data_IF_275820000556
#
_entry.id   IF_275820000556
#
_cell.length_a   1.000
_cell.length_b   1.000
_cell.length_c   1.000
_cell.angle_alpha   90.00
_cell.angle_beta   90.00
_cell.angle_gamma   90.00
#
_symmetry.space_group_name_H-M   'P 1'
#
loop_
_entity.id
_entity.type
_entity.pdbx_description
1 polymer ?
#
# COMPACT_ATOMS: atom_id res chain seq x y z
N UNK A 1 1.46 -1.48 -33.50
CA UNK A 1 2.46 -1.10 -34.78
C UNK A 1 3.33 -0.42 -33.54
N UNK A 2 4.68 -0.39 -34.06
CA UNK A 2 5.75 0.26 -33.16
C UNK A 2 5.35 1.23 -32.00
N UNK A 3 4.45 1.78 -32.13
CA UNK A 3 3.87 3.73 -31.94
C UNK A 3 2.69 3.30 -30.98
N UNK A 4 1.95 1.93 -31.16
CA UNK A 4 0.72 1.67 -30.56
C UNK A 4 0.70 0.05 -29.72
N UNK A 5 0.96 0.04 -28.60
CA UNK A 5 0.89 -1.01 -27.80
C UNK A 5 0.01 -1.67 -26.62
N UNK A 6 -0.93 -2.38 -26.65
CA UNK A 6 -2.13 -2.72 -25.59
C UNK A 6 -0.99 -3.68 -24.92
N UNK A 7 -1.47 -3.42 -23.32
CA UNK A 7 -1.66 -4.31 -22.51
C UNK A 7 -2.15 -4.59 -21.45
N UNK A 8 -1.83 -5.38 -20.52
CA UNK A 8 -2.49 -5.85 -19.41
C UNK A 8 -2.30 -6.90 -18.44
N UNK A 9 -3.03 -6.71 -17.23
CA UNK A 9 -2.35 -7.87 -16.02
C UNK A 9 -3.44 -8.14 -15.68
N UNK A 10 -3.53 -9.47 -14.85
CA UNK A 10 -4.50 -10.52 -14.68
C UNK A 10 -3.72 -11.23 -13.24
N UNK A 11 -3.95 -10.40 -11.93
CA UNK A 11 -3.07 -11.03 -10.71
C UNK A 11 -4.12 -11.80 -9.83
N UNK A 12 -3.82 -12.99 -9.61
CA UNK A 12 -5.56 -13.84 -8.61
C UNK A 12 -4.50 -14.74 -7.84
N UNK A 13 -5.42 -14.62 -6.55
CA UNK A 13 -4.89 -15.49 -5.37
C UNK A 13 -5.70 -16.09 -4.65
N UNK A 14 -5.38 -17.50 -4.97
CA UNK A 14 -5.70 -19.05 -4.47
C UNK A 14 -5.17 -18.85 -2.89
N UNK A 15 -6.33 -19.53 -1.80
CA UNK A 15 -5.61 -19.55 -0.82
C UNK A 15 -5.36 -21.25 -0.68
N UNK A 16 -4.02 -21.75 -0.29
CA UNK A 16 -3.92 -23.16 -0.53
C UNK A 16 -4.13 -23.79 0.74
N UNK A 17 -4.86 -23.06 2.09
CA UNK A 17 -4.54 -23.59 3.32
C UNK A 17 -6.29 -24.09 3.75
N UNK A 18 -6.77 -24.16 2.87
CA UNK A 18 -8.65 -24.05 2.99
C UNK A 18 -8.33 -25.30 2.96
N UNK A 19 -10.00 -25.90 3.52
CA UNK A 19 -10.68 -27.07 3.71
C UNK A 19 -11.12 -27.28 2.57
N UNK A 20 -11.88 -28.25 1.93
CA UNK A 20 -11.94 -28.59 0.18
C UNK A 20 -13.75 -27.85 0.26
N UNK A 21 -13.91 -27.68 1.80
CA UNK A 21 -16.03 -27.43 1.60
C UNK A 21 -15.68 -25.48 2.19
N UNK A 22 -14.61 -25.03 2.60
CA UNK A 22 -14.92 -23.50 2.50
C UNK A 22 -14.72 -22.88 0.92
N UNK A 23 -14.66 -23.87 -0.22
CA UNK A 23 -14.69 -23.05 -1.10
C UNK A 23 -13.68 -21.93 -1.68
N UNK A 24 -13.98 -20.97 -1.88
CA UNK A 24 -13.15 -19.77 -3.06
C UNK A 24 -13.52 -18.37 -2.17
N UNK A 25 -14.23 -18.10 -0.83
CA UNK A 25 -14.77 -17.51 -0.28
C UNK A 25 -13.58 -16.04 0.16
N UNK A 26 -12.30 -16.63 -0.01
CA UNK A 26 -11.30 -15.56 0.44
C UNK A 26 -10.16 -15.69 -0.78
N UNK A 27 -10.25 -16.49 -2.01
CA UNK A 27 -9.24 -16.12 -3.11
C UNK A 27 -9.83 -14.61 -3.88
N UNK A 28 -9.02 -14.01 -4.29
CA UNK A 28 -9.02 -12.85 -4.75
C UNK A 28 -8.31 -12.12 -6.22
N UNK A 29 -8.74 -11.00 -6.58
CA UNK A 29 -8.24 -10.50 -7.54
C UNK A 29 -7.17 -9.78 -6.72
N UNK A 30 -6.44 -9.78 -7.44
CA UNK A 30 -5.12 -8.56 -6.60
C UNK A 30 -4.74 -7.44 -7.83
N UNK A 31 -4.90 -7.66 -9.61
CA UNK A 31 -5.05 -7.02 -10.29
C UNK A 31 -5.67 -7.43 -11.61
N UNK A 32 -6.18 -6.60 -11.99
CA UNK A 32 -7.09 -6.82 -13.38
C UNK A 32 -7.12 -5.03 -13.87
N UNK A 33 -6.77 -5.10 -14.85
CA UNK A 33 -6.58 -4.00 -16.00
C UNK A 33 -5.57 -3.88 -17.02
N UNK A 34 -6.41 -3.36 -18.31
CA UNK A 34 -5.53 -3.27 -19.12
C UNK A 34 -5.48 -1.93 -19.96
N UNK A 35 -4.42 -1.42 -20.90
CA UNK A 35 -4.23 -0.51 -21.30
C UNK A 35 -3.62 -0.25 -22.45
N UNK A 36 -3.43 1.09 -22.85
CA UNK A 36 -2.76 1.47 -24.40
C UNK A 36 -1.08 2.25 -24.44
N UNK A 37 -0.03 1.64 -24.63
CA UNK A 37 1.30 2.77 -24.60
C UNK A 37 1.08 3.50 -26.30
N UNK A 38 2.04 4.23 -25.60
CA UNK A 38 1.55 5.32 -27.20
C UNK A 38 3.23 6.03 -27.43
N UNK A 39 4.39 5.11 -27.22
CA UNK A 39 5.51 5.23 -27.14
C UNK A 39 6.33 6.20 -26.34
N UNK A 40 6.87 7.11 -26.23
CA UNK A 40 7.31 8.29 -25.73
C UNK A 40 6.78 8.86 -24.95
N UNK A 41 4.70 8.97 -25.31
CA UNK A 41 4.05 9.92 -24.63
C UNK A 41 3.20 9.20 -23.44
N UNK A 42 3.62 7.89 -23.45
CA UNK A 42 3.34 7.19 -22.32
C UNK A 42 2.51 6.32 -22.02
N UNK A 43 1.72 5.97 -21.15
CA UNK A 43 0.74 4.97 -20.84
C UNK A 43 -0.77 5.34 -20.57
N UNK A 44 -1.81 4.91 -20.95
CA UNK A 44 -3.08 5.08 -20.18
C UNK A 44 -3.82 3.60 -19.88
N UNK A 45 -4.09 3.45 -18.68
CA UNK A 45 -4.71 1.82 -18.26
C UNK A 45 -5.88 2.48 -17.37
N UNK A 46 -6.61 1.52 -17.43
CA UNK A 46 -8.04 0.96 -16.74
C UNK A 46 -8.17 0.01 -15.60
N UNK A 47 -8.64 0.24 -14.67
CA UNK A 47 -8.92 -1.23 -14.30
C UNK A 47 -9.01 -1.26 -12.38
N UNK A 48 -8.66 -2.59 -12.24
CA UNK A 48 -7.62 -3.13 -10.57
C UNK A 48 -6.60 -2.62 -10.68
N UNK A 49 -5.64 -1.76 -10.76
CA UNK A 49 -4.22 -1.06 -10.17
C UNK A 49 -3.74 -0.71 -8.90
N UNK A 50 -2.50 -0.45 -8.67
CA UNK A 50 -2.03 0.52 -8.16
C UNK A 50 -2.13 1.93 -7.68
N UNK A 51 -2.32 2.13 -6.53
CA UNK A 51 -2.67 3.60 -6.84
C UNK A 51 -1.64 4.15 -6.54
N UNK A 52 -1.61 5.96 -7.31
CA UNK A 52 -0.39 6.90 -7.59
C UNK A 52 0.15 6.94 -6.32
N UNK A 53 -0.37 6.64 -4.86
CA UNK A 53 0.44 7.01 -3.99
C UNK A 53 1.28 6.05 -3.34
N UNK A 54 1.30 4.61 -3.68
CA UNK A 54 1.75 3.38 -3.89
C UNK A 54 3.39 3.41 -4.77
N UNK A 55 3.60 4.66 -5.92
CA UNK A 55 4.23 5.01 -6.72
C UNK A 55 5.68 4.77 -5.50
N UNK A 56 5.40 5.94 -4.26
CA UNK A 56 6.52 6.29 -3.17
C UNK A 56 6.55 4.75 -1.91
N UNK A 57 5.53 4.85 -1.97
CA UNK A 57 4.93 3.91 -0.53
C UNK A 57 5.56 2.27 -0.68
N UNK A 58 6.15 2.03 -2.38
CA UNK A 58 6.48 0.29 -2.43
C UNK A 58 8.40 0.53 -2.05
N UNK A 59 8.64 1.82 -1.83
CA UNK A 59 9.99 1.60 -2.10
C UNK A 59 10.09 1.21 -0.31
N UNK A 60 9.65 1.09 0.76
CA UNK A 60 9.78 0.54 1.89
C UNK A 60 8.70 -0.78 1.72
N UNK A 61 8.05 -1.04 0.79
CA UNK A 61 7.60 -2.02 1.35
C UNK A 61 8.12 -3.34 0.38
N UNK A 62 9.11 -3.67 1.14
CA UNK A 62 10.42 -4.16 0.35
C UNK A 62 10.51 -5.71 1.76
N UNK A 63 9.93 -6.02 2.30
CA UNK A 63 10.72 -6.82 3.41
C UNK A 63 9.68 -8.03 3.24
N UNK A 64 10.11 -9.08 3.54
CA UNK A 64 9.78 -10.56 3.12
C UNK A 64 8.61 -10.77 3.26
N UNK A 65 7.73 -10.61 4.79
CA UNK A 65 6.60 -11.04 4.96
C UNK A 65 5.67 -9.64 5.17
N UNK A 66 6.24 -8.76 6.61
CA UNK A 66 5.68 -7.61 7.12
C UNK A 66 6.13 -6.70 6.22
N UNK A 67 5.56 -5.37 6.56
CA UNK A 67 6.29 -4.00 5.86
C UNK A 67 4.99 -3.11 5.38
N UNK A 68 4.64 -2.06 4.77
CA UNK A 68 4.18 -1.55 3.92
C UNK A 68 2.49 -1.15 4.65
N UNK A 69 2.30 -1.66 5.92
CA UNK A 69 1.05 -1.31 6.77
C UNK A 69 1.01 -0.05 7.76
N UNK A 70 1.87 0.71 7.25
CA UNK A 70 1.73 2.11 8.19
C UNK A 70 0.37 3.16 7.49
N UNK A 71 0.63 2.84 6.19
CA UNK A 71 -0.26 3.75 5.35
C UNK A 71 -0.61 3.56 4.20
N UNK A 72 0.00 2.72 3.34
CA UNK A 72 -0.31 1.87 2.34
C UNK A 72 -1.39 0.67 2.02
N UNK A 73 -2.63 0.79 2.27
CA UNK A 73 -3.77 -0.43 2.82
C UNK A 73 -4.15 -0.44 0.87
N UNK A 74 -4.20 -1.77 1.05
CA UNK A 74 -5.43 -2.39 0.14
C UNK A 74 -6.94 -1.87 0.00
N UNK A 75 -7.18 -1.38 -1.36
CA UNK A 75 -8.75 -0.87 -1.21
C UNK A 75 -9.09 0.41 -0.30
N UNK A 76 -8.09 1.06 0.11
CA UNK A 76 -8.15 1.89 0.66
C UNK A 76 -7.58 3.29 0.18
N UNK A 77 -8.31 3.98 -0.86
CA UNK A 77 -8.19 5.03 -1.71
C UNK A 77 -7.09 4.35 -3.16
N UNK A 78 -6.57 5.19 -2.79
CA UNK A 78 -5.42 5.00 -3.81
C UNK A 78 -4.01 5.01 -3.51
N UNK A 79 -3.78 4.39 -2.27
CA UNK A 79 -3.08 4.09 -1.10
C UNK A 79 -1.59 2.86 -1.75
N UNK A 80 -2.74 1.94 -2.19
CA UNK A 80 -2.47 0.46 -2.65
C UNK A 80 -3.02 0.09 -3.51
N UNK A 81 -3.51 -1.45 -3.99
CA UNK A 81 -4.18 -1.94 -4.93
C UNK A 81 -5.42 -1.38 -5.04
N UNK A 82 -6.24 -0.61 -6.07
CA UNK A 82 -7.04 -0.34 -5.88
C UNK A 82 -8.29 -0.04 -7.17
N UNK A 83 -9.48 -0.60 -7.10
CA UNK A 83 -10.54 -0.76 -8.13
C UNK A 83 -11.01 0.78 -8.72
N UNK A 84 -11.38 0.38 -10.02
CA UNK A 84 -11.75 1.76 -10.68
C UNK A 84 -10.92 3.00 -11.03
N UNK A 85 -9.37 2.86 -10.99
CA UNK A 85 -8.57 3.48 -11.87
C UNK A 85 -8.31 3.53 -13.11
N UNK A 86 -8.49 4.72 -13.73
CA UNK A 86 -7.69 5.43 -14.55
C UNK A 86 -6.56 6.05 -14.60
N UNK A 87 -5.22 5.68 -15.03
CA UNK A 87 -3.85 5.64 -14.71
C UNK A 87 -3.31 6.55 -15.59
N UNK A 88 -2.60 7.59 -15.84
CA UNK A 88 -1.81 8.18 -16.94
C UNK A 88 -0.12 7.73 -16.73
N UNK A 89 0.95 7.18 -17.33
CA UNK A 89 1.72 7.22 -16.45
C UNK A 89 3.02 7.78 -17.52
N UNK A 90 4.22 8.71 -16.97
CA UNK A 90 5.07 9.03 -18.38
C UNK A 90 6.29 8.40 -17.58
N UNK A 91 7.07 8.03 -18.53
CA UNK A 91 8.55 8.05 -18.09
C UNK A 91 9.51 8.26 -18.30
N UNK A 92 10.75 8.77 -18.27
CA UNK A 92 11.76 9.70 -18.61
C UNK A 92 11.10 10.80 -19.27
N UNK A 93 10.31 11.94 -18.55
CA UNK A 93 9.55 12.61 -18.78
C UNK A 93 9.34 13.13 -20.69
N UNK A 94 8.95 12.08 -21.10
CA UNK A 94 8.66 12.16 -22.17
C UNK A 94 10.05 11.79 -23.61
N UNK A 95 10.74 10.85 -22.87
CA UNK A 95 11.86 11.17 -23.13
C UNK A 95 13.20 12.11 -23.37
N UNK A 96 12.76 13.37 -22.94
CA UNK A 96 13.71 14.30 -22.50
C UNK A 96 14.54 14.30 -21.61
N UNK A 97 14.25 13.63 -20.28
CA UNK A 97 14.75 13.57 -19.15
C UNK A 97 14.51 11.90 -18.40
N UNK A 98 15.80 11.30 -18.69
CA UNK A 98 16.48 9.64 -17.90
C UNK A 98 16.13 10.30 -16.57
N UNK A 99 15.20 8.94 -16.35
CA UNK A 99 14.65 8.92 -14.73
C UNK A 99 13.12 9.74 -14.25
N UNK A 100 12.91 10.62 -14.92
CA UNK A 100 12.18 11.42 -14.38
C UNK A 100 10.97 10.95 -14.73
N UNK A 101 10.00 10.32 -13.72
CA UNK A 101 9.26 9.71 -14.10
C UNK A 101 7.83 10.43 -13.34
N UNK A 102 6.46 10.27 -13.76
CA UNK A 102 5.44 11.06 -13.55
C UNK A 102 4.10 10.02 -13.82
N UNK A 103 2.90 10.24 -12.79
CA UNK A 103 1.83 9.51 -13.03
C UNK A 103 0.79 10.58 -12.61
N UNK A 104 -0.35 10.41 -13.21
CA UNK A 104 -1.41 11.33 -12.94
C UNK A 104 -2.93 9.87 -12.95
N UNK A 105 -3.86 10.14 -11.68
CA UNK A 105 -4.57 9.09 -11.23
C UNK A 105 -6.01 9.25 -11.58
N UNK A 106 -7.21 8.89 -11.76
CA UNK A 106 -8.37 9.50 -11.22
C UNK A 106 -8.96 8.10 -10.73
N UNK A 107 -9.85 7.65 -9.49
CA UNK A 107 -10.29 6.90 -8.92
C UNK A 107 -12.03 6.92 -8.95
N UNK A 108 -12.85 6.35 -9.88
CA UNK A 108 -14.05 6.49 -9.51
C UNK A 108 -14.57 5.79 -8.22
N UNK A 109 -15.81 6.46 -7.84
CA UNK A 109 -16.50 6.19 -6.55
C UNK A 109 -16.89 4.84 -6.80
N UNK A 110 -16.72 3.97 -5.59
CA UNK A 110 -16.88 2.99 -4.91
C UNK A 110 -17.48 3.19 -4.12
N UNK A 111 -19.05 2.13 -3.63
CA UNK A 111 -19.60 2.11 -2.56
C UNK A 111 -20.15 1.06 -1.74
N UNK A 112 -20.70 1.07 -0.55
CA UNK A 112 -21.86 -0.39 -0.39
C UNK A 112 -22.66 -0.17 -1.01
N UNK A 113 -23.52 0.70 -0.89
CA UNK A 113 -24.95 0.92 -1.76
C UNK A 113 -24.77 0.34 -3.07
N UNK A 114 -24.24 -0.19 -3.77
CA UNK A 114 -24.15 -1.21 -4.81
C UNK A 114 -24.72 -2.51 -4.62
N UNK A 115 -25.30 -2.66 -3.24
CA UNK A 115 -26.47 -4.25 -3.32
C UNK A 115 -27.16 -4.35 -4.45
N UNK A 116 -26.65 -4.63 -5.34
CA UNK A 116 -27.49 -5.16 -7.12
C UNK A 116 -27.27 -6.79 -6.75
N UNK A 117 -28.03 -7.51 -6.91
CA UNK A 117 -28.28 -8.81 -7.58
C UNK A 117 -27.12 -9.92 -6.34
N UNK A 118 -27.45 -9.78 -4.58
CA UNK A 118 -26.86 -10.50 -4.29
C UNK A 118 -25.33 -10.55 -3.68
N UNK A 119 -24.85 -9.29 -4.91
CA UNK A 119 -23.37 -9.06 -4.13
C UNK A 119 -22.98 -8.37 -3.15
N UNK A 120 -22.37 -8.94 -2.37
CA UNK A 120 -21.75 -8.31 -1.24
C UNK A 120 -21.39 -7.00 -1.14
N UNK A 121 -21.88 -5.69 -0.85
CA UNK A 121 -21.37 -4.39 -1.60
C UNK A 121 -20.78 -4.43 -0.79
N UNK A 122 -19.21 -3.01 -0.94
CA UNK A 122 -17.67 -3.28 -0.75
C UNK A 122 -18.25 -3.10 1.27
N UNK A 123 -17.18 -2.89 2.03
CA UNK A 123 -16.93 -2.79 3.74
C UNK A 123 -17.04 -1.40 3.68
N UNK A 124 -17.39 -0.49 4.14
CA UNK A 124 -17.19 0.96 4.47
C UNK A 124 -16.03 1.51 4.72
N UNK A 125 -15.06 0.65 5.39
CA UNK A 125 -13.30 1.34 5.16
C UNK A 125 -12.98 0.92 3.75
N UNK A 126 -13.55 -0.12 3.06
CA UNK A 126 -12.79 -0.13 1.77
C UNK A 126 -13.86 0.88 0.54
N UNK A 127 -14.70 1.59 0.79
CA UNK A 127 -15.29 2.09 -0.17
C UNK A 127 -14.74 3.61 -0.40
N UNK A 128 -14.82 4.43 -1.53
CA UNK A 128 -14.31 5.69 -1.88
C UNK A 128 -15.49 6.27 -2.73
N UNK A 129 -15.09 7.40 -2.48
CA UNK A 129 -15.79 8.57 -3.76
C UNK A 129 -15.23 8.61 -4.55
N UNK A 130 -15.19 9.73 -5.56
CA UNK A 130 -14.60 10.36 -6.56
C UNK A 130 -13.09 11.08 -6.02
N UNK A 131 -12.19 10.41 -6.60
CA UNK A 131 -10.68 11.25 -6.19
C UNK A 131 -9.85 11.36 -7.36
N UNK A 132 -8.80 11.89 -7.44
CA UNK A 132 -7.44 12.13 -7.81
C UNK A 132 -6.05 11.79 -7.21
N UNK A 133 -5.50 11.84 -8.00
CA UNK A 133 -4.15 11.72 -7.53
C UNK A 133 -2.79 11.73 -8.41
N UNK A 134 -1.63 12.06 -7.94
CA UNK A 134 -0.44 12.49 -8.89
C UNK A 134 0.86 11.77 -7.81
N UNK A 135 1.86 11.04 -8.77
CA UNK A 135 3.18 10.97 -8.37
C UNK A 135 4.28 11.84 -9.16
N UNK A 136 5.28 11.72 -8.63
CA UNK A 136 6.42 12.10 -9.49
C UNK A 136 8.04 11.53 -9.25
N UNK A 137 8.68 10.74 -9.70
CA UNK A 137 10.08 10.40 -9.27
C UNK A 137 11.20 10.31 -10.28
N UNK A 138 12.05 10.47 -9.28
CA UNK A 138 13.57 10.79 -10.14
C UNK A 138 14.35 9.82 -9.65
N UNK A 139 15.04 9.46 -10.61
CA UNK A 139 15.98 7.89 -10.30
C UNK A 139 17.28 8.47 -11.05
N UNK A 140 18.61 8.75 -10.66
CA UNK A 140 19.74 8.55 -10.81
C UNK A 140 21.03 7.95 -10.34
N UNK A 141 21.58 6.85 -11.02
CA UNK A 141 22.56 6.03 -10.54
C UNK A 141 22.54 5.21 -8.93
N UNK A 142 20.98 5.29 -9.14
CA UNK A 142 20.80 4.18 -7.73
C UNK A 142 20.26 4.72 -6.71
N UNK A 143 20.56 6.32 -6.51
CA UNK A 143 19.69 7.12 -5.69
C UNK A 143 18.12 7.55 -6.62
N UNK A 144 17.33 7.87 -5.75
CA UNK A 144 15.69 7.98 -5.95
C UNK A 144 15.15 9.06 -5.08
N UNK A 145 14.53 9.35 -5.84
CA UNK A 145 13.51 10.74 -4.53
C UNK A 145 12.16 10.52 -5.36
N UNK A 146 11.39 10.97 -4.49
CA UNK A 146 9.60 11.00 -5.03
C UNK A 146 8.67 11.45 -4.09
N UNK A 147 7.68 11.92 -4.34
CA UNK A 147 6.44 12.50 -4.09
C UNK A 147 5.48 12.14 -4.62
N UNK A 148 4.20 12.02 -3.88
CA UNK A 148 2.47 11.68 -4.04
C UNK A 148 1.53 12.35 -3.42
N UNK A 149 0.54 13.04 -4.11
CA UNK A 149 -0.85 13.46 -3.49
C UNK A 149 -1.80 12.87 -4.38
N UNK A 150 -2.53 12.21 -3.16
CA UNK A 150 -3.72 12.11 -3.44
C UNK A 150 -5.10 12.31 -2.50
N UNK A 151 -5.98 12.63 -2.96
CA UNK A 151 -7.37 13.01 -2.55
C UNK A 151 -8.61 12.47 -2.91
N UNK A 152 -9.64 12.19 -2.01
CA UNK A 152 -11.12 11.43 -2.56
C UNK A 152 -11.54 12.24 -1.59
N UNK A 153 -13.06 12.24 -2.48
CA UNK A 153 -14.22 12.20 -1.46
C UNK A 153 -14.65 11.28 -0.90
N UNK A 154 -14.63 10.95 0.44
CA UNK A 154 -15.70 10.07 1.19
C UNK A 154 -17.06 9.68 1.02
N UNK A 155 -17.60 8.77 0.99
CA UNK A 155 -19.22 8.54 1.00
C UNK A 155 -19.78 8.59 2.11
N UNK A 156 -21.39 8.41 1.69
CA UNK A 156 -21.75 8.91 2.99
C UNK A 156 -22.30 7.87 4.20
N UNK A 157 -21.44 6.74 3.34
CA UNK A 157 -21.63 5.60 4.35
C UNK A 157 -20.68 5.57 5.23
N UNK A 158 -18.76 6.32 4.93
CA UNK A 158 -17.86 6.64 5.61
C UNK A 158 -18.13 7.93 6.40
N UNK A 159 -19.02 8.72 6.05
CA UNK A 159 -18.95 9.81 6.81
C UNK A 159 -19.93 9.75 8.42
N UNK A 160 -20.94 8.90 7.78
CA UNK A 160 -21.77 8.13 8.71
C UNK A 160 -21.52 7.21 9.64
N UNK A 161 -19.95 6.85 8.93
CA UNK A 161 -19.58 4.96 9.98
C UNK A 161 -18.43 6.29 11.45
N UNK A 162 -18.40 7.43 11.15
CA UNK A 162 -17.81 8.56 12.04
C UNK A 162 -19.16 8.10 13.45
N UNK A 163 -20.16 8.24 13.43
CA UNK A 163 -21.23 8.31 14.11
C UNK A 163 -21.39 6.70 15.37
N UNK A 164 -20.83 5.76 14.44
CA UNK A 164 -20.56 4.36 14.85
C UNK A 164 -19.25 4.45 16.43
N UNK A 165 -18.67 5.33 16.67
CA UNK A 165 -17.16 5.21 17.30
C UNK A 165 -16.80 6.55 17.52
N UNK A 166 -16.65 7.39 18.67
CA UNK A 166 -15.68 8.82 18.63
C UNK A 166 -14.22 8.43 17.85
N UNK A 167 -13.65 6.76 17.71
CA UNK A 167 -12.28 6.93 17.14
C UNK A 167 -12.49 7.43 15.57
N UNK A 168 -13.44 6.82 15.18
CA UNK A 168 -13.66 7.47 13.34
C UNK A 168 -13.56 8.48 13.25
N UNK A 169 -12.57 9.04 12.07
CA UNK A 169 -12.53 10.51 11.12
C UNK A 169 -13.99 10.60 10.79
N UNK A 170 -14.42 11.75 11.10
CA UNK A 170 -15.47 12.60 10.29
C UNK A 170 -15.52 13.32 9.06
N UNK A 171 -14.30 13.59 8.83
CA UNK A 171 -14.00 14.36 7.54
C UNK A 171 -15.15 13.77 6.41
N UNK A 172 -15.35 14.57 5.21
CA UNK A 172 -15.59 13.89 3.68
C UNK A 172 -14.86 14.11 3.02
N UNK A 173 -13.50 14.22 3.16
CA UNK A 173 -12.77 14.29 1.90
C UNK A 173 -11.42 13.37 2.86
N UNK A 174 -10.73 12.41 2.20
CA UNK A 174 -9.61 11.22 2.44
C UNK A 174 -8.24 12.36 1.44
N UNK A 175 -7.39 12.23 2.30
CA UNK A 175 -5.75 12.74 1.76
C UNK A 175 -5.18 12.55 2.31
N UNK A 176 -3.99 11.98 1.42
CA UNK A 176 -2.49 11.13 1.18
C UNK A 176 -1.38 12.39 1.02
N UNK A 177 0.00 12.72 1.39
CA UNK A 177 0.61 12.79 0.65
C UNK A 177 1.91 11.76 1.22
N UNK A 178 3.10 12.00 0.40
CA UNK A 178 4.04 10.99 1.03
C UNK A 178 5.50 11.54 -0.18
N UNK A 179 6.60 11.83 0.84
CA UNK A 179 7.86 11.62 0.32
C UNK A 179 8.95 10.35 0.08
N UNK A 180 9.93 10.36 -0.58
CA UNK A 180 10.49 9.20 -0.33
C UNK A 180 11.93 9.30 -1.00
N UNK A 181 12.99 8.61 0.15
CA UNK A 181 14.41 8.59 -0.86
C UNK A 181 14.52 7.02 -0.81
N UNK A 182 15.53 6.84 -1.53
CA UNK A 182 15.88 5.36 -1.92
C UNK A 182 17.38 5.05 -2.53
N UNK A 183 18.13 4.10 -2.08
CA UNK A 183 19.71 4.20 -3.18
C UNK A 183 19.36 2.40 -2.97
N UNK A 184 19.35 2.44 -4.67
CA UNK A 184 19.62 0.91 -4.99
C UNK A 184 20.80 0.52 -5.66
N UNK A 185 21.96 0.27 -5.27
CA UNK A 185 22.93 -0.20 -6.22
C UNK A 185 24.09 -0.68 -5.39
N UNK A 186 24.55 -1.51 -5.89
CA UNK A 186 25.90 -2.06 -4.96
C UNK A 186 25.15 -2.95 -4.04
N UNK A 187 24.37 -3.99 -4.29
CA UNK A 187 23.85 -5.26 -3.38
C UNK A 187 23.27 -4.15 -2.22
N UNK A 188 23.30 -3.12 -1.99
CA UNK A 188 22.78 -2.01 -0.94
C UNK A 188 21.51 -1.34 -1.33
N UNK A 189 20.22 -2.11 -0.48
CA UNK A 189 18.78 -1.20 -0.65
C UNK A 189 18.56 -0.65 0.49
N UNK A 190 18.47 0.77 0.27
CA UNK A 190 17.96 1.55 1.03
C UNK A 190 16.60 2.40 1.15
N UNK A 191 15.76 2.99 1.59
CA UNK A 191 14.57 3.27 1.27
C UNK A 191 14.48 3.79 2.93
N UNK A 192 13.73 5.04 3.03
CA UNK A 192 12.82 5.64 3.93
C UNK A 192 11.61 7.00 3.04
N UNK A 193 10.80 6.75 3.44
CA UNK A 193 9.06 7.53 3.04
C UNK A 193 8.51 8.17 4.32
N UNK A 194 8.31 9.46 4.42
CA UNK A 194 7.13 10.04 5.12
C UNK A 194 6.23 10.28 4.44
N UNK A 195 5.03 10.29 5.39
CA UNK A 195 3.68 10.49 4.90
C UNK A 195 2.74 10.69 6.00
N UNK A 196 1.91 11.66 5.43
CA UNK A 196 0.78 11.90 5.99
C UNK A 196 -0.62 11.76 5.35
N UNK A 197 -1.30 11.31 6.65
CA UNK A 197 -3.12 10.91 5.62
C UNK A 197 -4.02 11.67 6.63
N UNK A 198 -5.04 11.93 6.02
CA UNK A 198 -6.09 12.30 6.66
C UNK A 198 -7.45 11.70 6.28
N UNK A 199 -8.39 11.37 7.13
CA UNK A 199 -9.59 10.48 7.05
C UNK A 199 -9.46 9.52 6.34
N UNK A 200 -8.50 8.38 6.63
CA UNK A 200 -8.51 7.17 5.37
C UNK A 200 -8.07 5.81 6.46
N UNK A 201 -7.32 6.00 7.12
CA UNK A 201 -5.90 5.27 7.17
C UNK A 201 -7.01 4.45 8.76
N UNK A 202 -6.77 3.14 8.29
CA UNK A 202 -7.64 2.18 8.80
C UNK A 202 -7.02 1.75 9.85
N UNK A 203 -7.21 1.48 11.00
CA UNK A 203 -6.30 0.54 12.34
C UNK A 203 -7.02 0.01 13.35
N UNK A 204 -6.82 -0.92 13.80
CA UNK A 204 -7.36 -2.25 15.15
C UNK A 204 -8.27 -2.62 14.14
N UNK A 205 -9.76 -2.52 14.79
CA UNK A 205 -11.41 -3.47 14.32
C UNK A 205 -11.96 -2.15 13.69
N UNK A 206 -11.17 -1.93 12.30
CA UNK A 206 -11.80 -0.85 11.09
C UNK A 206 -12.01 0.40 11.74
N UNK A 207 -11.91 1.01 12.50
CA UNK A 207 -11.44 2.04 12.83
C UNK A 207 -10.37 3.03 11.53
N UNK A 208 -11.01 3.94 11.56
CA UNK A 208 -10.49 5.17 10.38
C UNK A 208 -10.08 6.60 11.29
N UNK A 209 -8.63 6.57 11.09
CA UNK A 209 -7.85 8.12 11.64
C UNK A 209 -8.03 9.07 10.84
N UNK A 210 -8.32 10.20 12.16
CA UNK A 210 -8.55 11.72 11.50
C UNK A 210 -7.38 12.29 10.33
N UNK A 211 -6.36 11.57 11.40
CA UNK A 211 -5.26 12.29 10.64
C UNK A 211 -4.08 11.07 11.61
N UNK A 212 -3.14 10.87 10.37
CA UNK A 212 -2.22 9.85 10.63
C UNK A 212 -0.39 10.62 10.22
N UNK A 213 0.42 10.52 10.43
CA UNK A 213 2.00 10.61 10.56
C UNK A 213 2.57 9.17 10.13
N UNK A 214 3.11 8.78 9.48
CA UNK A 214 3.58 7.54 9.05
C UNK A 214 5.52 8.19 8.65
N UNK A 215 6.17 7.02 9.36
CA UNK A 215 7.29 7.15 8.90
C UNK A 215 8.13 5.53 8.41
N UNK A 216 8.73 5.18 7.64
CA UNK A 216 8.97 3.92 7.41
C UNK A 216 10.60 4.13 6.96
N UNK A 217 10.98 3.02 7.28
CA UNK A 217 12.64 2.62 6.60
C UNK A 217 13.18 1.47 6.55
N UNK A 218 14.23 1.26 5.53
CA UNK A 218 14.48 -0.11 5.54
C UNK A 218 15.44 0.15 4.40
N UNK A 219 16.43 -0.82 5.24
CA UNK A 219 17.99 -1.26 4.72
C UNK A 219 18.12 -2.93 4.69
N UNK A 220 18.60 -3.54 3.32
CA UNK A 220 19.00 -4.83 2.57
C UNK A 220 20.51 -4.71 2.36
N UNK A 221 20.76 -5.76 2.50
CA UNK A 221 22.25 -6.34 1.24
C UNK A 221 21.73 -7.70 1.17
N UNK A 222 22.28 -8.03 -0.28
CA UNK A 222 22.21 -9.11 -1.09
C UNK A 222 24.07 -9.32 -0.64
N UNK A 223 23.81 -11.03 -0.42
CA UNK A 223 25.13 -11.01 -0.49
C UNK A 223 25.34 -12.20 -1.86
N UNK A 224 26.61 -12.71 -2.31
CA UNK A 224 26.79 -13.44 -3.60
C UNK A 224 26.37 -14.96 -3.44
N UNK A 225 26.35 -15.02 -2.26
CA UNK A 225 25.71 -16.58 -2.00
C UNK A 225 24.68 -16.62 -1.82
N UNK A 226 23.40 -15.48 -1.73
CA UNK A 226 21.99 -15.72 -1.99
C UNK A 226 21.03 -15.10 -0.72
N UNK A 227 21.88 -14.82 0.10
CA UNK A 227 21.13 -14.49 1.35
C UNK A 227 21.27 -12.92 1.24
N UNK A 228 20.06 -12.30 1.83
CA UNK A 228 19.44 -11.31 2.21
C UNK A 228 18.73 -10.97 3.60
N UNK A 229 19.48 -10.08 3.86
CA UNK A 229 18.97 -9.80 5.34
C UNK A 229 18.25 -8.43 5.48
N UNK A 230 17.68 -8.43 6.11
CA UNK A 230 16.60 -6.70 5.88
C UNK A 230 16.68 -6.41 7.65
N UNK A 231 16.76 -5.48 7.64
CA UNK A 231 16.13 -4.30 8.86
C UNK A 231 15.15 -3.47 8.39
N UNK A 232 14.18 -3.52 9.60
CA UNK A 232 13.40 -2.05 9.35
C UNK A 232 12.28 -1.25 10.81
N UNK A 233 12.13 -0.10 10.28
CA UNK A 233 11.66 0.63 11.56
C UNK A 233 10.48 1.03 10.95
N UNK A 234 8.96 0.65 11.67
CA UNK A 234 7.76 1.55 10.82
C UNK A 234 7.29 2.30 11.90
N UNK A 235 6.75 2.84 11.48
CA UNK A 235 5.61 4.01 12.43
C UNK A 235 5.16 4.81 12.05
N UNK A 236 3.42 4.52 12.52
CA UNK A 236 2.19 5.54 12.28
C UNK A 236 1.96 6.34 13.42
N UNK A 237 1.33 7.22 13.32
CA UNK A 237 0.65 8.12 14.90
C UNK A 237 -0.35 8.72 14.83
N UNK A 238 -1.08 7.80 15.06
CA UNK A 238 -2.68 8.68 14.72
C UNK A 238 -3.08 9.78 15.58
N UNK A 239 -3.44 11.12 15.17
CA UNK A 239 -3.84 12.51 15.66
C UNK A 239 -5.41 12.50 16.31
N UNK A 240 -5.82 13.14 17.49
CA UNK A 240 -6.94 13.06 17.56
C UNK A 240 -7.81 11.80 17.65
N UNK A 241 -7.43 10.61 18.16
CA UNK A 241 -8.04 9.44 17.95
C UNK A 241 -9.10 9.76 19.68
N UNK A 242 -10.34 10.26 19.59
CA UNK A 242 -10.82 10.66 19.88
C UNK A 242 -10.51 10.80 21.85
N UNK A 243 -11.32 10.62 22.80
CA UNK A 243 -10.59 10.69 23.94
C UNK A 243 -9.58 10.47 24.29
N UNK A 244 -8.70 9.53 23.64
CA UNK A 244 -7.11 9.10 24.02
C UNK A 244 -6.28 10.29 23.52
N UNK A 245 -6.62 11.10 22.30
CA UNK A 245 -5.73 11.97 22.23
C UNK A 245 -4.46 11.20 20.89
N UNK A 246 -3.68 11.72 21.06
CA UNK A 246 -2.36 10.96 19.86
C UNK A 246 -2.33 9.71 20.22
N UNK A 247 -2.04 8.76 19.18
CA UNK A 247 -1.55 7.23 19.88
C UNK A 247 -0.78 6.81 18.74
N UNK A 248 0.12 5.65 18.78
CA UNK A 248 0.57 4.53 18.19
C UNK A 248 -0.30 3.92 17.83
N UNK A 249 -0.27 3.58 16.36
CA UNK A 249 -1.23 2.83 15.44
C UNK A 249 -0.67 1.36 14.78
N UNK A 250 0.77 2.01 14.77
CA UNK A 250 1.82 1.03 14.18
C UNK A 250 2.87 1.10 14.96
N UNK A 251 4.06 0.69 15.75
CA UNK A 251 5.25 0.68 16.07
C UNK A 251 6.08 -0.32 15.77
N UNK A 252 6.78 -0.68 15.12
CA UNK A 252 7.86 -1.66 15.26
C UNK A 252 9.28 -1.72 14.55
N UNK A 253 9.99 -2.73 14.93
CA UNK A 253 10.99 -3.57 14.31
C UNK A 253 11.31 -4.29 13.84
N UNK A 254 11.31 -4.77 12.04
CA UNK A 254 11.34 -5.56 11.46
C UNK A 254 13.08 -6.17 11.33
N UNK A 255 12.81 -7.61 11.67
CA UNK A 255 14.67 -8.05 11.09
C UNK A 255 13.91 -9.41 10.38
N UNK A 256 14.53 -9.12 9.10
CA UNK A 256 14.31 -10.45 7.90
C UNK A 256 15.30 -11.09 7.57
N UNK A 257 15.35 -12.24 6.72
CA UNK A 257 16.33 -12.79 6.12
C UNK A 257 15.33 -13.24 4.56
N UNK A 258 15.88 -13.14 3.81
CA UNK A 258 15.44 -14.43 2.40
C UNK A 258 17.06 -15.00 1.99
N UNK A 259 16.49 -16.50 1.72
CA UNK A 259 17.91 -16.86 1.48
C UNK A 259 17.44 -17.39 -0.12
N UNK A 260 17.70 -16.87 -1.48
CA UNK A 260 17.63 -17.52 -2.70
C UNK A 260 18.14 -19.02 -3.13
N UNK A 261 17.76 -19.46 -3.09
CA UNK A 261 18.54 -21.31 -3.45
C UNK A 261 18.71 -20.92 -5.44
N UNK A 262 18.00 -20.33 -5.86
CA UNK A 262 18.16 -19.95 -6.99
C UNK A 262 17.23 -19.07 -7.71
N UNK A 263 17.44 -18.77 -9.27
CA UNK A 263 16.04 -17.48 -9.81
C UNK A 263 14.84 -17.80 -9.10
N UNK A 264 13.95 -19.32 -9.10
CA UNK A 264 13.26 -19.83 -8.85
C UNK A 264 12.24 -19.97 -7.32
N UNK A 265 13.52 -20.22 -6.65
CA UNK A 265 13.25 -20.85 -5.03
C UNK A 265 13.99 -19.97 -4.03
N UNK A 266 13.30 -19.62 -3.08
CA UNK A 266 13.72 -18.55 -2.04
C UNK A 266 12.86 -19.35 -0.73
N UNK A 267 13.59 -19.09 0.58
CA UNK A 267 12.59 -19.46 1.87
C UNK A 267 13.14 -17.77 2.42
N UNK A 268 12.58 -17.63 3.50
CA UNK A 268 12.63 -16.40 4.20
C UNK A 268 12.09 -16.97 6.10
N UNK A 269 12.74 -16.10 6.64
CA UNK A 269 12.25 -15.45 7.97
C UNK A 269 11.95 -14.00 8.23
N UNK A 270 10.98 -13.91 9.14
CA UNK A 270 10.82 -12.35 9.58
C UNK A 270 9.87 -12.40 10.98
N UNK A 271 11.41 -11.38 11.22
CA UNK A 271 10.39 -11.09 12.84
C UNK A 271 9.97 -9.95 12.95
N UNK A 272 8.96 -9.79 13.42
CA UNK A 272 8.19 -8.11 13.59
C UNK A 272 8.22 -8.17 15.48
N UNK A 273 9.05 -6.84 15.82
CA UNK A 273 9.18 -6.69 17.00
C UNK A 273 8.37 -5.41 17.81
N UNK A 274 6.66 -5.87 17.94
CA UNK A 274 6.20 -4.95 18.36
C UNK A 274 6.36 -3.43 19.53
N UNK A 275 6.62 -2.58 19.10
CA UNK A 275 7.45 -1.57 20.15
C UNK A 275 5.92 -0.80 21.15
N UNK A 276 4.61 -1.34 20.99
CA UNK A 276 3.30 -1.23 21.34
C UNK A 276 2.99 -1.67 22.91
N UNK A 277 3.20 -1.04 23.47
CA UNK A 277 2.31 -1.58 24.95
C UNK A 277 1.37 -2.00 25.43
N UNK A 278 0.64 -2.65 25.48
CA UNK A 278 -0.79 -2.86 25.99
C UNK A 278 -1.81 -2.02 26.75
N UNK A 279 -2.74 -0.93 26.78
CA UNK A 279 -2.85 0.16 27.13
C UNK A 279 -4.54 0.17 26.80
N UNK A 280 -5.29 1.14 27.82
CA UNK A 280 -7.21 1.31 27.37
C UNK A 280 -7.29 1.43 26.23
N UNK A 281 -6.04 2.20 25.28
CA UNK A 281 -6.37 2.61 23.79
C UNK A 281 -6.37 1.67 22.92
N UNK A 282 -5.58 0.00 23.46
CA UNK A 282 -5.15 -0.93 21.93
C UNK A 282 -5.89 -2.15 22.68
N UNK A 283 -6.53 -1.82 23.98
CA UNK A 283 -7.85 -2.40 24.27
C UNK A 283 -9.06 -2.28 23.87
N UNK A 284 -9.24 -1.05 23.26
CA UNK A 284 -10.58 -0.21 22.88
C UNK A 284 -10.65 -0.23 21.46
N UNK A 285 -9.65 -0.25 20.89
CA UNK A 285 -9.44 -0.21 19.66
C UNK A 285 -8.71 -1.76 18.70
N UNK A 286 -8.40 -2.35 19.66
CA UNK A 286 -7.83 -3.47 18.79
C UNK A 286 -6.37 -3.81 17.84
N UNK A 287 -5.70 -2.73 17.98
CA UNK A 287 -4.69 -2.51 17.82
C UNK A 287 -3.41 -3.64 18.38
N UNK A 288 -3.04 -4.57 17.56
CA UNK A 288 -1.79 -5.63 18.04
C UNK A 288 -0.46 -4.99 18.58
N UNK A 289 -0.44 -5.56 19.88
CA UNK A 289 0.67 -5.77 20.42
C UNK A 289 1.68 -6.34 20.81
N UNK A 290 1.43 -7.48 19.79
CA UNK A 290 2.11 -8.76 19.66
C UNK A 290 3.65 -9.15 19.35
N UNK A 291 4.38 -9.48 19.64
CA UNK A 291 5.66 -10.01 18.30
C UNK A 291 5.33 -11.08 17.69
N UNK A 292 5.47 -11.05 16.23
CA UNK A 292 5.37 -11.75 15.31
C UNK A 292 6.27 -12.80 14.92
N UNK A 293 6.48 -14.09 14.27
CA UNK A 293 7.36 -14.68 13.82
C UNK A 293 6.73 -15.60 11.89
N UNK A 294 7.07 -14.94 10.91
CA UNK A 294 6.86 -15.71 9.65
C UNK A 294 7.97 -16.52 9.53
N UNK A 295 7.53 -17.63 8.67
CA UNK A 295 8.64 -18.41 7.83
C UNK A 295 7.79 -18.78 6.14
N UNK A 296 8.43 -18.60 5.34
CA UNK A 296 7.59 -19.10 3.89
C UNK A 296 8.81 -19.82 3.36
N UNK A 297 8.60 -19.75 2.05
CA UNK A 297 8.90 -20.57 1.05
C UNK A 297 8.28 -19.86 -0.27
N UNK A 298 8.98 -19.48 -1.57
CA UNK A 298 8.54 -19.02 -2.19
C UNK A 298 8.71 -20.01 -3.43
N UNK A 299 8.12 -20.62 -4.31
CA UNK A 299 8.43 -20.60 -6.06
C UNK A 299 7.90 -19.82 -7.04
N UNK A 300 8.41 -19.90 -8.14
CA UNK A 300 8.32 -18.96 -9.10
C UNK A 300 8.59 -19.83 -10.13
N UNK A 301 7.86 -20.00 -11.33
CA UNK A 301 7.73 -20.89 -12.61
C UNK A 301 7.70 -19.46 -13.89
#
# INVERSE_FOLDING_TARGET
>A
NDQLTGFGQWEYEFKGNRTETEGSDKDKTRLAFAGLRFGDYGSLDYGRNYGVAYDVGAWTDVLPEFGGDTWTQTDVFMTQRATGVATYRNNDFFGLVDGLNFALQYQGKNDSAAKVNNWKGRDVVESNGDGFGLSATYDYEGFGIGATYAKSDRTDGQVSYANASSLNASGKTAEVWATGLKYDANNIYLAATYSETQNMTVFGDDFIANKAKNFEAVAQYQFDFGLRPSIAYLHSRGENIGAFGNQDLVEYIDVGATYYFNKNMSAFVDYKINLIDESEFTKASEVATDNIVAVGMTYQF
#
